data_IF_596303956104
#
_entry.id   IF_596303956104
#
_cell.length_a   1.000
_cell.length_b   1.000
_cell.length_c   1.000
_cell.angle_alpha   90.00
_cell.angle_beta   90.00
_cell.angle_gamma   90.00
#
_symmetry.space_group_name_H-M   'P 1'
#
loop_
_entity.id
_entity.type
_entity.pdbx_description
1 polymer ?
#
# COMPACT_ATOMS: atom_id res chain seq x y z
N UNK A 1 23.64 -27.03 -9.94
CA UNK A 1 23.68 -26.42 -8.68
C UNK A 1 22.63 -25.49 -9.33
N UNK A 2 21.53 -25.72 -8.04
CA UNK A 2 20.47 -24.57 -8.48
C UNK A 2 20.90 -23.53 -7.90
N UNK A 3 20.92 -22.22 -8.56
CA UNK A 3 20.90 -20.69 -8.52
C UNK A 3 19.77 -20.65 -7.10
N UNK A 4 20.20 -20.55 -6.03
CA UNK A 4 18.86 -20.30 -4.52
C UNK A 4 18.97 -18.90 -4.91
N UNK A 5 18.40 -18.03 -5.72
CA UNK A 5 18.06 -16.75 -6.03
C UNK A 5 17.39 -16.45 -4.48
N UNK A 6 17.95 -15.77 -3.61
CA UNK A 6 17.89 -15.25 -2.33
C UNK A 6 16.79 -14.18 -3.19
N UNK A 7 15.39 -14.27 -3.28
CA UNK A 7 14.99 -12.65 -3.49
C UNK A 7 15.14 -12.09 -1.87
N UNK A 8 15.78 -11.15 -1.99
CA UNK A 8 15.31 -10.08 -1.11
C UNK A 8 13.69 -9.62 -0.22
N UNK A 9 14.03 -9.65 0.89
CA UNK A 9 12.96 -9.45 1.15
C UNK A 9 12.54 -8.54 1.02
N UNK A 10 10.95 -8.77 1.15
CA UNK A 10 10.00 -7.62 0.42
C UNK A 10 10.21 -6.23 0.72
N UNK A 11 10.68 -6.27 2.58
CA UNK A 11 11.04 -4.54 2.96
C UNK A 11 12.02 -4.47 2.50
N UNK A 12 13.14 -5.45 2.40
CA UNK A 12 14.10 -4.70 1.85
C UNK A 12 13.87 -4.07 0.37
N UNK A 13 13.27 -4.88 -0.70
CA UNK A 13 13.08 -4.36 -1.66
C UNK A 13 12.33 -2.81 -1.80
N UNK A 14 11.15 -2.79 -1.08
CA UNK A 14 10.40 -1.61 -0.85
C UNK A 14 10.71 -0.67 0.12
N UNK A 15 12.60 -0.39 0.44
CA UNK A 15 12.62 0.15 1.22
C UNK A 15 12.28 0.24 2.51
N UNK A 16 11.65 -0.58 3.68
CA UNK A 16 10.81 -0.54 4.65
C UNK A 16 11.96 -0.91 6.09
N UNK A 17 12.43 -1.08 5.51
CA UNK A 17 13.65 -1.65 6.72
C UNK A 17 14.60 -0.72 7.63
N UNK A 18 14.53 -0.70 8.85
CA UNK A 18 15.16 0.36 9.44
C UNK A 18 15.08 1.41 9.96
N UNK A 19 13.71 1.43 9.56
CA UNK A 19 13.01 3.03 9.89
C UNK A 19 12.34 3.51 10.99
N UNK A 20 12.80 4.25 11.66
CA UNK A 20 12.58 4.10 13.01
C UNK A 20 11.60 4.39 13.77
N UNK A 21 10.72 5.55 12.87
CA UNK A 21 9.15 5.61 13.67
C UNK A 21 7.98 5.87 12.34
N UNK A 22 6.75 5.82 13.33
CA UNK A 22 5.68 5.97 12.46
C UNK A 22 5.95 7.19 10.86
N UNK A 23 6.73 8.42 11.32
CA UNK A 23 6.17 9.46 10.37
C UNK A 23 7.45 8.59 9.49
N UNK A 24 8.38 8.16 9.27
CA UNK A 24 9.10 8.06 8.31
C UNK A 24 8.40 6.68 7.76
N UNK A 25 7.56 5.62 8.81
CA UNK A 25 7.26 4.60 7.84
C UNK A 25 6.04 5.32 7.13
N UNK A 26 5.16 5.94 7.24
CA UNK A 26 4.15 6.70 6.40
C UNK A 26 4.97 7.52 5.13
N UNK A 27 5.70 8.03 5.21
CA UNK A 27 7.06 8.89 4.40
C UNK A 27 7.15 7.86 3.01
N UNK A 28 8.03 6.56 3.67
CA UNK A 28 8.16 5.96 2.64
C UNK A 28 7.74 5.03 1.92
N UNK A 29 6.11 4.86 2.64
CA UNK A 29 4.96 4.02 1.92
C UNK A 29 4.54 5.28 1.09
N UNK A 30 4.78 6.71 1.31
CA UNK A 30 4.25 8.02 0.09
C UNK A 30 4.71 7.77 -0.85
N UNK A 31 5.71 7.26 -0.69
CA UNK A 31 7.09 7.32 -1.91
C UNK A 31 6.41 6.26 -2.62
N UNK A 32 6.26 4.46 -1.98
CA UNK A 32 6.11 3.35 -2.60
C UNK A 32 4.21 3.87 -3.67
N UNK A 33 3.49 4.55 -2.88
CA UNK A 33 2.01 4.69 -3.22
C UNK A 33 2.33 5.82 -4.71
N UNK A 34 3.26 6.64 -4.43
CA UNK A 34 3.80 7.21 -5.41
C UNK A 34 3.92 6.76 -7.06
N UNK A 35 5.37 5.88 -6.39
CA UNK A 35 5.70 5.01 -7.87
C UNK A 35 4.56 3.93 -8.29
N UNK A 36 3.66 3.07 -7.31
CA UNK A 36 2.35 2.95 -8.02
C UNK A 36 1.94 3.15 -9.12
N UNK A 37 1.38 4.89 -8.83
CA UNK A 37 0.54 5.61 -9.74
C UNK A 37 1.25 5.20 -10.92
N UNK A 38 1.97 5.21 -10.83
CA UNK A 38 3.02 5.44 -12.35
C UNK A 38 3.50 4.18 -12.97
N UNK A 39 3.55 3.10 -12.64
CA UNK A 39 3.70 1.89 -12.90
C UNK A 39 2.39 1.64 -13.46
N UNK A 40 2.32 0.54 -14.78
CA UNK A 40 1.94 -0.08 -15.46
C UNK A 40 1.47 -1.49 -15.07
N UNK A 41 0.42 -1.74 -13.94
CA UNK A 41 0.28 -3.00 -12.75
C UNK A 41 -0.52 -3.51 -14.18
N UNK A 42 -0.31 -5.27 -13.96
CA UNK A 42 -1.32 -5.90 -13.81
C UNK A 42 -2.27 -5.94 -12.63
N UNK A 43 -3.55 -6.22 -12.62
CA UNK A 43 -4.65 -6.22 -11.40
C UNK A 43 -3.99 -7.63 -11.23
N UNK A 44 -3.34 -7.12 -9.72
CA UNK A 44 -3.16 -8.50 -8.34
C UNK A 44 -3.90 -9.07 -7.64
N UNK A 45 -5.49 -8.15 -7.81
CA UNK A 45 -6.49 -8.68 -6.67
C UNK A 45 -7.50 -8.80 -7.73
N UNK A 46 -8.24 -9.93 -7.12
CA UNK A 46 -10.08 -9.67 -7.83
C UNK A 46 -10.57 -8.95 -7.65
N UNK A 47 -12.08 -8.52 -8.47
CA UNK A 47 -12.50 -7.27 -7.77
C UNK A 47 -13.00 -7.26 -6.23
N UNK A 48 -13.71 -8.70 -5.88
CA UNK A 48 -14.33 -8.70 -4.58
C UNK A 48 -13.10 -8.63 -3.71
N UNK A 49 -11.69 -9.05 -3.72
CA UNK A 49 -10.52 -8.64 -2.53
C UNK A 49 -10.27 -7.07 -3.05
N UNK A 50 -10.57 -6.56 -3.91
CA UNK A 50 -10.00 -5.14 -4.00
C UNK A 50 -11.22 -4.12 -2.93
N UNK A 51 -12.44 -4.74 -3.80
CA UNK A 51 -13.38 -3.65 -2.75
C UNK A 51 -13.39 -4.18 -1.16
N UNK A 52 -13.46 -5.60 -0.94
CA UNK A 52 -13.07 -5.78 0.64
C UNK A 52 -12.00 -4.83 1.15
N UNK A 53 -10.60 -4.80 0.51
CA UNK A 53 -9.42 -4.19 0.72
C UNK A 53 -10.07 -2.62 0.86
N UNK A 54 -10.32 -2.31 0.07
CA UNK A 54 -10.70 -0.61 0.55
C UNK A 54 -12.20 -0.74 1.42
N UNK A 55 -12.77 -1.31 1.78
CA UNK A 55 -13.42 -0.88 2.83
C UNK A 55 -12.92 -1.34 4.68
N UNK A 56 -11.86 -1.66 4.21
CA UNK A 56 -11.13 -2.28 5.62
C UNK A 56 -10.39 -1.28 5.69
N UNK A 57 -9.67 -0.47 4.62
CA UNK A 57 -8.93 0.43 5.17
C UNK A 57 -9.86 1.78 5.04
N UNK A 58 -10.76 1.80 4.64
CA UNK A 58 -11.69 3.40 4.52
C UNK A 58 -12.45 2.80 6.04
N UNK A 59 -12.79 1.88 6.77
CA UNK A 59 -12.89 2.28 8.04
C UNK A 59 -11.81 2.42 9.00
N UNK A 60 -10.57 1.44 8.48
CA UNK A 60 -9.50 1.96 9.60
C UNK A 60 -8.96 3.49 9.33
N UNK A 61 -8.75 4.32 8.02
CA UNK A 61 -9.39 5.53 7.76
C UNK A 61 -9.77 6.38 9.33
N UNK A 62 -11.09 5.78 9.29
CA UNK A 62 -12.01 6.56 10.37
C UNK A 62 -11.74 6.51 11.87
N UNK A 63 -10.82 5.65 12.33
CA UNK A 63 -10.47 5.83 13.54
C UNK A 63 -9.43 6.55 14.07
N UNK A 64 -8.75 7.26 13.29
CA UNK A 64 -7.95 8.47 13.77
C UNK A 64 -7.66 9.03 12.13
N UNK A 65 -8.32 9.85 11.83
CA UNK A 65 -7.98 10.73 10.65
C UNK A 65 -7.07 11.72 10.11
N UNK A 66 -6.63 12.47 11.59
CA UNK A 66 -5.38 13.03 11.04
C UNK A 66 -4.21 12.26 11.34
N UNK A 67 -3.65 11.20 11.61
CA UNK A 67 -3.12 10.32 11.73
C UNK A 67 -2.03 9.75 10.16
N UNK A 68 -1.06 9.91 10.27
CA UNK A 68 -0.43 9.45 8.92
C UNK A 68 -0.92 8.20 8.30
N UNK A 69 -0.35 6.82 8.49
CA UNK A 69 -1.35 5.92 8.38
C UNK A 69 -2.65 5.85 7.91
N UNK A 70 -3.54 6.51 8.44
CA UNK A 70 -4.72 6.23 7.99
C UNK A 70 -5.21 7.36 6.96
N UNK A 71 -4.11 8.18 6.88
CA UNK A 71 -4.74 9.21 5.92
C UNK A 71 -4.38 8.34 4.25
N UNK A 72 -2.93 7.41 4.67
CA UNK A 72 -2.63 6.73 3.87
C UNK A 72 -3.80 5.38 2.80
N UNK A 73 -4.41 5.04 4.18
CA UNK A 73 -5.45 3.78 4.39
C UNK A 73 -6.38 4.78 3.16
N UNK A 74 -6.78 6.10 3.81
CA UNK A 74 -7.93 6.69 3.01
C UNK A 74 -7.94 7.14 1.49
N UNK A 75 -6.35 7.12 1.02
CA UNK A 75 -5.89 7.39 -0.04
C UNK A 75 -6.24 6.50 -0.82
N UNK A 76 -5.72 5.24 -0.54
CA UNK A 76 -5.99 3.56 -0.87
C UNK A 76 -6.78 3.26 -1.40
N UNK A 77 -7.90 3.36 -0.15
CA UNK A 77 -9.40 2.76 -0.49
C UNK A 77 -10.18 3.44 -1.68
N UNK A 78 -9.88 5.40 -1.53
CA UNK A 78 -10.43 5.75 -2.95
C UNK A 78 -10.08 5.25 -3.98
N UNK A 79 -8.53 5.32 -4.55
CA UNK A 79 -7.69 4.72 -5.72
C UNK A 79 -8.75 3.36 -5.55
N UNK A 80 -8.98 2.51 -4.77
CA UNK A 80 -9.60 1.11 -5.05
C UNK A 80 -10.79 1.30 -5.75
N UNK A 81 -11.49 2.03 -5.03
CA UNK A 81 -13.07 2.22 -5.17
C UNK A 81 -12.76 3.02 -6.71
N UNK A 82 -12.53 3.70 -7.07
CA UNK A 82 -11.84 4.40 -8.33
C UNK A 82 -11.88 3.15 -9.49
N UNK A 83 -10.99 2.71 -9.08
CA UNK A 83 -10.60 1.56 -10.14
C UNK A 83 -11.69 0.86 -10.24
N UNK A 84 -12.48 0.30 -9.35
CA UNK A 84 -13.70 -0.68 -9.47
C UNK A 84 -15.02 0.37 -9.87
N UNK A 85 -14.89 1.62 -10.95
CA UNK A 85 -15.92 2.33 -10.90
C UNK A 85 -16.86 2.78 -9.85
N UNK A 86 -16.74 2.22 -8.42
CA UNK A 86 -17.19 3.00 -7.69
C UNK A 86 -16.74 4.61 -7.06
#
# INVERSE_FOLDING_TARGET
MSDEVTQEPLEERYGLVGLHDVDEYAEALTRLLEQGRRERCVALLSEAEAYAAAELLGQFAQLDPPAPLNRLAASLASRLYSRLGA
#
